data_IF_712515756534
#
_entry.id   IF_712515756534
#
_cell.length_a   1.000
_cell.length_b   1.000
_cell.length_c   1.000
_cell.angle_alpha   90.00
_cell.angle_beta   90.00
_cell.angle_gamma   90.00
#
_symmetry.space_group_name_H-M   'P 1'
#
loop_
_entity.id
_entity.type
_entity.pdbx_description
1 polymer ?
#
# COMPACT_ATOMS: atom_id res chain seq x y z
N UNK A 1 13.09 -4.35 10.47
CA UNK A 1 13.80 -3.32 9.60
C UNK A 1 13.52 -2.40 8.56
N UNK A 2 13.15 -1.43 7.96
CA UNK A 2 12.60 -1.00 6.43
C UNK A 2 13.66 -0.58 5.76
N UNK A 3 13.50 -1.12 4.46
CA UNK A 3 14.78 -1.14 3.69
C UNK A 3 14.20 -1.03 2.29
N UNK A 4 15.06 0.01 1.44
CA UNK A 4 14.36 0.34 -0.43
C UNK A 4 14.49 -1.17 -0.88
N UNK A 5 13.63 -1.60 -1.76
CA UNK A 5 13.49 -2.51 -2.02
C UNK A 5 14.06 -2.35 -3.27
N UNK A 6 14.44 -3.49 -4.19
CA UNK A 6 15.33 -4.35 -5.28
C UNK A 6 14.46 -4.62 -6.48
N UNK A 7 15.29 -4.77 -7.35
CA UNK A 7 14.68 -5.51 -8.62
C UNK A 7 14.21 -6.85 -8.23
N UNK A 8 15.22 -7.60 -7.35
CA UNK A 8 15.12 -9.37 -7.17
C UNK A 8 13.86 -9.35 -6.25
N UNK A 9 13.64 -8.29 -5.59
CA UNK A 9 12.24 -8.04 -4.53
C UNK A 9 11.06 -8.47 -5.25
N UNK A 10 10.71 -8.54 -6.51
CA UNK A 10 9.69 -7.99 -7.62
C UNK A 10 8.81 -9.68 -6.99
N UNK A 11 9.56 -10.73 -7.57
CA UNK A 11 8.66 -12.23 -7.11
C UNK A 11 7.97 -12.40 -5.59
N UNK A 12 8.50 -11.62 -5.14
CA UNK A 12 8.06 -11.86 -3.35
C UNK A 12 7.31 -10.81 -2.64
N UNK A 13 7.31 -9.68 -3.45
CA UNK A 13 6.39 -8.68 -3.39
C UNK A 13 4.92 -8.63 -3.81
N UNK A 14 5.44 -9.07 -4.68
CA UNK A 14 3.75 -9.61 -5.83
C UNK A 14 3.33 -10.54 -4.99
N UNK A 15 4.24 -11.67 -4.48
CA UNK A 15 3.76 -12.97 -3.64
C UNK A 15 2.79 -12.57 -2.57
N UNK A 16 3.26 -11.59 -1.83
CA UNK A 16 2.83 -10.56 -0.63
C UNK A 16 1.35 -10.44 -0.40
N UNK A 17 1.74 -9.23 -2.34
CA UNK A 17 0.13 -8.97 -2.38
C UNK A 17 -0.94 -9.72 -2.77
N UNK A 18 -0.70 -10.96 -3.13
CA UNK A 18 -1.80 -11.80 -3.64
C UNK A 18 -2.14 -12.57 -2.30
N UNK A 19 -0.79 -12.88 -1.16
CA UNK A 19 -1.26 -13.71 -0.19
C UNK A 19 -2.36 -12.42 0.90
N UNK A 20 -1.69 -11.42 0.90
CA UNK A 20 -2.38 -10.46 1.64
C UNK A 20 -3.85 -10.07 1.42
N UNK A 21 -4.21 -10.35 -0.15
CA UNK A 21 -5.85 -10.47 -0.55
C UNK A 21 -6.38 -11.39 -0.45
N UNK A 22 -5.56 -12.88 -0.81
CA UNK A 22 -6.49 -14.27 -0.04
C UNK A 22 -7.15 -14.27 1.32
N UNK A 23 -5.89 -13.72 1.90
CA UNK A 23 -6.61 -13.53 3.40
C UNK A 23 -7.23 -12.92 4.20
N UNK A 24 -7.88 -11.79 3.19
CA UNK A 24 -9.80 -11.31 3.56
C UNK A 24 -10.63 -12.37 3.44
N UNK A 25 -10.49 -13.22 2.52
CA UNK A 25 -11.60 -14.60 2.39
C UNK A 25 -11.98 -14.08 0.59
N UNK A 26 -11.25 -13.58 -0.05
CA UNK A 26 -11.99 -13.92 -1.49
C UNK A 26 -11.71 -15.02 -2.35
N UNK A 27 -12.14 -15.46 -3.46
CA UNK A 27 -12.53 -16.54 -4.10
C UNK A 27 -10.82 -16.80 -4.94
N UNK A 28 -10.69 -17.78 -5.01
CA UNK A 28 -9.50 -18.14 -5.99
C UNK A 28 -9.23 -17.10 -7.16
N UNK A 29 -10.43 -17.73 -7.89
CA UNK A 29 -10.58 -17.12 -9.04
C UNK A 29 -10.50 -15.55 -8.79
N UNK A 30 -11.13 -14.58 -8.16
CA UNK A 30 -11.15 -13.38 -8.13
C UNK A 30 -9.86 -12.67 -7.87
N UNK A 31 -9.00 -13.55 -7.00
CA UNK A 31 -7.28 -13.29 -6.81
C UNK A 31 -6.26 -13.49 -7.99
N UNK A 32 -7.02 -14.47 -8.61
CA UNK A 32 -6.22 -14.61 -10.34
C UNK A 32 -6.94 -13.59 -10.88
N UNK A 33 -8.28 -13.20 -11.13
CA UNK A 33 -8.32 -12.21 -11.83
C UNK A 33 -7.83 -10.51 -11.22
N UNK A 34 -6.96 -10.39 -10.37
CA UNK A 34 -5.98 -9.18 -9.86
C UNK A 34 -4.64 -9.53 -10.21
N UNK A 35 -4.38 -10.56 -10.38
CA UNK A 35 -2.54 -10.74 -10.49
C UNK A 35 -2.13 -9.82 -11.52
N UNK A 36 -2.36 -9.42 -12.36
CA UNK A 36 -1.77 -8.28 -12.88
C UNK A 36 -1.90 -6.92 -12.31
N UNK A 37 -2.62 -5.96 -11.87
CA UNK A 37 -2.93 -5.75 -10.71
C UNK A 37 -2.36 -5.28 -10.04
N UNK A 38 -2.01 -6.71 -8.88
CA UNK A 38 -0.87 -6.84 -8.10
C UNK A 38 0.42 -7.17 -8.08
N UNK A 39 0.85 -6.90 -9.25
CA UNK A 39 1.97 -7.51 -9.83
C UNK A 39 2.90 -6.40 -9.87
N UNK A 40 3.95 -6.77 -8.58
CA UNK A 40 5.18 -5.59 -8.55
C UNK A 40 6.10 -5.85 -9.07
N UNK A 41 6.12 -4.78 -10.34
CA UNK A 41 7.51 -5.01 -11.47
C UNK A 41 8.76 -4.28 -11.47
N UNK A 42 9.61 -4.82 -12.16
CA UNK A 42 10.71 -4.26 -12.27
C UNK A 42 10.90 -2.56 -12.62
N UNK A 43 10.07 -1.89 -13.24
CA UNK A 43 9.58 -0.64 -13.89
C UNK A 43 9.24 0.05 -12.33
N UNK A 44 8.03 -0.07 -11.84
CA UNK A 44 7.70 0.43 -10.60
C UNK A 44 8.72 0.44 -9.15
N UNK A 45 10.15 -0.51 -9.17
CA UNK A 45 10.90 -0.52 -8.25
C UNK A 45 12.03 0.54 -8.96
N UNK A 46 12.02 0.80 -10.10
CA UNK A 46 13.31 1.95 -10.75
C UNK A 46 12.80 3.20 -10.68
N UNK A 47 10.89 3.24 -11.11
CA UNK A 47 10.55 4.41 -11.39
C UNK A 47 10.08 5.23 -9.97
N UNK A 48 9.67 4.72 -9.20
CA UNK A 48 8.64 4.71 -8.05
C UNK A 48 9.83 5.00 -6.78
N UNK A 49 9.13 5.09 -4.99
CA UNK A 49 9.48 4.87 -4.17
C UNK A 49 8.88 3.72 -3.49
N UNK A 50 9.83 2.21 -3.26
CA UNK A 50 9.22 1.31 -2.70
C UNK A 50 10.22 0.40 -1.65
N UNK A 51 9.31 0.24 -0.54
CA UNK A 51 9.98 0.00 0.79
C UNK A 51 9.16 -1.13 1.02
N UNK A 52 10.74 -2.30 1.84
CA UNK A 52 9.88 -3.47 2.32
C UNK A 52 10.33 -3.48 4.22
N UNK A 53 9.83 -4.30 4.91
CA UNK A 53 10.16 -4.40 6.40
C UNK A 53 10.24 -6.11 6.14
N UNK A 54 11.75 -5.93 6.30
CA UNK A 54 12.23 -7.20 6.77
C UNK A 54 12.45 -7.60 8.15
N UNK A 55 12.36 -8.59 8.66
CA UNK A 55 12.21 -8.95 9.92
C UNK A 55 13.01 -10.89 9.66
N UNK A 56 14.19 -11.36 10.87
CA UNK A 56 15.29 -12.63 10.35
C UNK A 56 14.74 -12.80 9.22
N UNK A 57 15.72 -12.03 8.16
CA UNK A 57 15.60 -11.97 6.57
C UNK A 57 14.05 -12.32 5.76
N UNK A 58 13.19 -12.45 6.64
CA UNK A 58 12.08 -12.54 5.62
C UNK A 58 10.82 -10.99 5.61
N UNK A 59 10.86 -11.28 4.03
CA UNK A 59 10.24 -9.95 4.23
C UNK A 59 8.42 -9.86 4.97
N UNK A 60 8.15 -9.19 5.39
CA UNK A 60 6.91 -9.10 6.68
C UNK A 60 6.35 -8.28 5.91
N UNK A 61 6.32 -7.71 4.74
CA UNK A 61 5.55 -6.50 3.95
C UNK A 61 6.27 -5.52 3.03
N UNK A 62 5.67 -4.49 2.60
CA UNK A 62 5.62 -3.57 1.61
C UNK A 62 4.90 -2.69 1.47
N UNK A 63 5.27 -1.60 1.11
CA UNK A 63 4.61 -0.22 0.18
C UNK A 63 5.52 0.22 -0.54
N UNK A 64 4.37 0.72 -1.52
CA UNK A 64 5.19 1.81 -3.28
C UNK A 64 4.32 3.23 -3.05
N UNK A 65 4.98 4.03 -2.70
CA UNK A 65 4.95 5.51 -3.29
C UNK A 65 4.53 6.02 -4.79
N UNK A 66 4.08 5.93 -5.48
CA UNK A 66 3.98 6.09 -6.67
C UNK A 66 4.11 8.12 -6.85
N UNK A 67 5.25 7.94 -7.30
CA UNK A 67 5.95 9.26 -7.43
C UNK A 67 5.42 9.82 -8.62
N UNK A 68 5.37 9.32 -9.92
CA UNK A 68 4.11 9.70 -10.87
C UNK A 68 3.03 10.81 -10.45
N UNK A 69 2.20 9.97 -9.67
CA UNK A 69 1.19 10.57 -9.53
C UNK A 69 1.50 11.64 -8.44
N UNK A 70 2.06 13.05 -8.54
CA UNK A 70 2.28 14.16 -7.67
C UNK A 70 1.09 14.67 -8.03
N UNK A 71 0.30 15.59 -7.46
CA UNK A 71 -0.17 16.57 -8.14
C UNK A 71 -0.77 17.13 -6.45
N UNK A 72 -0.80 19.11 -6.86
CA UNK A 72 -0.75 19.37 -5.72
C UNK A 72 0.03 19.40 -4.61
N UNK A 73 1.19 18.62 -4.39
CA UNK A 73 2.02 18.03 -3.62
C UNK A 73 1.03 16.68 -2.36
N UNK A 74 0.25 16.07 -3.27
CA UNK A 74 -0.21 15.15 -2.92
C UNK A 74 0.13 13.77 -3.53
N UNK A 75 0.68 13.00 -2.87
CA UNK A 75 1.45 11.58 -3.53
C UNK A 75 -0.10 9.96 -3.05
N UNK A 76 0.02 9.53 -4.16
CA UNK A 76 -0.51 8.30 -4.56
C UNK A 76 0.44 7.27 -3.52
N UNK A 77 -0.15 6.68 -2.14
CA UNK A 77 0.33 4.92 -1.56
C UNK A 77 -0.23 4.28 -2.81
N UNK A 78 -0.06 3.68 -3.57
CA UNK A 78 -0.03 2.55 -4.92
C UNK A 78 -0.68 1.22 -4.08
N UNK A 79 0.59 0.98 -3.15
CA UNK A 79 0.64 -0.26 -2.62
C UNK A 79 0.90 -0.04 -0.47
N UNK A 80 0.27 -0.89 0.33
CA UNK A 80 0.88 -0.81 1.37
C UNK A 80 0.11 -2.69 1.49
N UNK A 81 1.51 -3.37 1.56
CA UNK A 81 0.38 -4.84 2.06
C UNK A 81 1.17 -5.73 2.65
N UNK A 82 1.11 -6.89 3.58
CA UNK A 82 1.70 -7.44 4.34
C UNK A 82 1.20 -8.78 4.32
N UNK A 83 2.31 -9.82 4.48
CA UNK A 83 1.93 -11.37 4.34
C UNK A 83 1.04 -11.29 5.47
N UNK A 84 0.62 -12.46 5.49
CA UNK A 84 -1.03 -12.88 6.83
C UNK A 84 -0.39 -13.17 8.09
N UNK A 85 0.87 -13.77 8.13
CA UNK A 85 1.39 -13.70 9.38
C UNK A 85 2.38 -13.30 10.28
N UNK A 86 1.94 -11.63 9.95
CA UNK A 86 2.77 -10.43 10.07
C UNK A 86 1.37 -9.31 10.48
N UNK A 87 -0.28 -9.98 10.00
CA UNK A 87 -1.09 -8.81 10.20
C UNK A 87 -1.22 -9.10 11.96
N UNK A 88 -1.74 -7.83 12.54
CA UNK A 88 -2.24 -7.82 13.84
C UNK A 88 -0.71 -7.76 14.41
N UNK A 89 0.70 -7.24 14.51
CA UNK A 89 1.84 -7.51 14.91
C UNK A 89 2.07 -5.77 14.67
N UNK A 90 1.22 -4.55 14.48
CA UNK A 90 1.71 -3.48 14.54
C UNK A 90 2.60 -3.29 13.28
N UNK A 91 3.29 -4.38 12.51
CA UNK A 91 3.81 -3.72 11.20
C UNK A 91 3.30 -2.65 10.19
N UNK A 92 2.32 -3.09 9.58
CA UNK A 92 1.56 -2.05 8.65
C UNK A 92 1.39 -0.95 9.08
N UNK A 93 1.19 -0.64 10.54
CA UNK A 93 1.47 1.24 11.24
C UNK A 93 3.04 1.47 11.12
N UNK A 94 3.87 1.04 11.33
CA UNK A 94 5.29 1.25 11.01
C UNK A 94 5.38 1.53 9.28
N UNK A 95 5.33 0.30 8.59
CA UNK A 95 5.27 1.09 6.96
C UNK A 95 4.88 2.05 6.50
N UNK A 96 3.35 2.10 7.08
CA UNK A 96 2.50 3.13 6.96
C UNK A 96 3.55 4.92 7.45
N UNK A 97 3.33 4.87 8.61
CA UNK A 97 4.27 5.76 9.30
C UNK A 97 5.57 6.28 8.58
N UNK A 98 6.57 5.04 8.01
CA UNK A 98 7.78 5.68 7.35
C UNK A 98 7.30 6.03 5.87
N UNK A 99 5.81 5.62 4.89
CA UNK A 99 5.51 6.09 3.83
C UNK A 99 5.08 7.66 3.64
N UNK A 100 4.46 8.01 5.39
CA UNK A 100 4.49 9.42 5.91
C UNK A 100 5.69 10.04 5.63
N UNK A 101 6.74 9.60 6.48
CA UNK A 101 8.34 10.80 5.99
C UNK A 101 8.79 10.82 5.05
N UNK A 102 8.69 9.75 4.70
CA UNK A 102 9.36 10.12 2.43
C UNK A 102 8.13 10.78 2.13
N UNK A 103 7.12 10.11 2.00
CA UNK A 103 6.26 11.30 1.37
C UNK A 103 6.55 12.88 1.37
N UNK A 104 6.79 13.10 3.36
CA UNK A 104 6.85 14.35 3.50
C UNK A 104 8.42 14.99 3.11
N UNK A 105 9.57 14.36 2.64
CA UNK A 105 10.87 14.00 2.15
C UNK A 105 10.45 14.73 0.88
N UNK A 106 9.56 14.13 -0.17
CA UNK A 106 9.48 14.16 -1.22
C UNK A 106 8.49 15.48 -1.47
N UNK A 107 8.68 16.67 -0.44
CA UNK A 107 7.82 17.85 -0.64
C UNK A 107 6.15 17.77 -0.58
N UNK A 108 5.92 16.81 -0.21
CA UNK A 108 3.97 16.58 -0.17
C UNK A 108 3.43 16.71 1.19
N UNK A 109 2.36 17.51 1.27
CA UNK A 109 1.48 17.53 2.40
C UNK A 109 0.37 16.99 2.30
N UNK A 110 0.10 16.43 1.16
CA UNK A 110 -0.78 15.17 1.93
C UNK A 110 -0.97 13.43 1.05
N UNK A 111 -1.27 12.48 1.22
CA UNK A 111 -1.37 11.59 1.18
C UNK A 111 -3.16 10.69 0.60
N UNK A 112 -3.18 10.36 -0.53
CA UNK A 112 -4.07 9.43 -1.30
C UNK A 112 -4.11 7.98 -1.48
N UNK A 113 -4.95 7.38 -1.28
CA UNK A 113 -5.17 5.30 -1.41
C UNK A 113 -6.14 5.77 -2.09
N UNK A 114 -6.31 4.13 -2.52
CA UNK A 114 -7.64 3.20 -2.56
C UNK A 114 -7.55 2.14 -1.85
N UNK A 115 -8.07 1.94 -1.28
CA UNK A 115 -8.44 1.11 -0.13
C UNK A 115 -9.25 -0.17 -0.16
N UNK A 116 -8.72 -0.71 0.45
CA UNK A 116 -10.05 -2.26 0.21
C UNK A 116 -10.46 -2.13 1.36
N UNK A 117 -12.08 -2.63 1.48
CA UNK A 117 -12.97 -2.67 2.17
C UNK A 117 -12.99 -2.80 3.47
N UNK A 118 -11.79 -3.95 3.12
CA UNK A 118 -11.54 -4.43 4.88
C UNK A 118 -10.32 -3.85 5.26
N UNK A 119 -9.68 -2.79 4.74
CA UNK A 119 -8.55 -1.74 5.24
C UNK A 119 -9.11 -0.66 5.58
N UNK A 120 -10.12 -0.16 5.13
CA UNK A 120 -10.54 1.01 5.59
C UNK A 120 -10.31 1.67 7.03
N UNK A 121 -10.98 0.46 8.09
CA UNK A 121 -10.66 0.86 9.53
C UNK A 121 -9.39 0.89 10.10
N UNK A 122 -8.62 0.17 9.36
CA UNK A 122 -7.74 0.74 9.44
C UNK A 122 -6.64 1.79 9.06
N UNK A 123 -6.87 2.34 7.49
CA UNK A 123 -6.63 3.71 7.64
C UNK A 123 -7.49 4.89 8.15
N UNK A 124 -8.45 4.61 8.72
CA UNK A 124 -9.28 5.40 9.52
C UNK A 124 -8.65 5.76 10.90
N UNK A 125 -8.23 4.22 11.68
CA UNK A 125 -7.31 4.77 12.34
C UNK A 125 -6.09 5.38 12.42
N UNK A 126 -5.92 5.50 11.31
CA UNK A 126 -4.60 5.99 11.05
C UNK A 126 -4.24 7.81 10.31
N UNK A 127 -5.57 8.07 10.77
CA UNK A 127 -6.36 9.38 10.25
C UNK A 127 -6.37 10.03 8.57
N UNK A 128 -6.89 8.62 8.07
CA UNK A 128 -7.67 8.85 6.64
C UNK A 128 -8.95 8.90 6.86
N UNK A 129 -9.52 10.27 6.32
CA UNK A 129 -10.72 10.83 5.67
C UNK A 129 -10.94 9.88 4.68
N UNK A 130 -12.65 9.13 4.27
CA UNK A 130 -12.88 8.54 2.88
C UNK A 130 -13.26 10.22 2.62
N UNK A 131 -13.05 10.38 1.10
CA UNK A 131 -12.97 11.65 0.20
C UNK A 131 -13.79 11.11 -0.89
N UNK A 132 -14.05 9.87 -1.46
CA UNK A 132 -14.65 9.41 -2.71
C UNK A 132 -15.06 7.98 -2.68
N UNK A 133 -15.48 7.35 -3.57
CA UNK A 133 -15.80 6.02 -3.88
C UNK A 133 -15.43 5.37 -5.03
N UNK A 134 -14.42 4.94 -5.53
CA UNK A 134 -14.43 4.56 -6.94
C UNK A 134 -15.30 3.04 -7.00
N UNK A 135 -15.82 2.36 -8.46
CA UNK A 135 -16.70 1.27 -8.36
C UNK A 135 -15.67 0.61 -8.73
N UNK A 136 -15.18 -0.58 -8.50
CA UNK A 136 -14.81 -2.00 -9.14
C UNK A 136 -15.00 -2.46 -9.98
N UNK A 137 -14.01 -3.70 -10.06
CA UNK A 137 -14.20 -4.90 -11.50
C UNK A 137 -15.21 -5.47 -11.15
N UNK A 138 -15.86 -5.49 -9.89
CA UNK A 138 -16.77 -6.70 -9.00
C UNK A 138 -18.00 -5.59 -9.33
N UNK A 139 -19.38 -6.12 -9.47
CA UNK A 139 -20.28 -5.56 -9.34
C UNK A 139 -20.48 -5.45 -8.22
N UNK A 140 -21.16 -4.20 -8.29
CA UNK A 140 -22.11 -3.37 -6.55
C UNK A 140 -20.85 -3.14 -5.41
N UNK A 141 -19.19 -3.39 -5.82
CA UNK A 141 -18.44 -3.16 -4.90
C UNK A 141 -17.51 -1.84 -5.08
N UNK A 142 -17.42 -1.17 -4.10
CA UNK A 142 -17.18 -0.01 -3.94
C UNK A 142 -15.61 0.31 -3.63
N UNK A 143 -14.55 0.55 -3.99
CA UNK A 143 -13.49 0.59 -3.20
C UNK A 143 -13.60 2.29 -2.86
N UNK A 144 -13.93 2.61 -1.18
CA UNK A 144 -12.97 3.60 -0.68
C UNK A 144 -11.58 4.38 -1.43
N UNK A 145 -11.76 5.86 -1.93
CA UNK A 145 -10.48 6.77 -2.11
C UNK A 145 -10.35 7.50 -0.56
N UNK A 146 -9.71 7.30 0.11
CA UNK A 146 -9.21 7.70 1.11
C UNK A 146 -8.23 9.15 1.13
N UNK A 147 -8.37 9.69 1.95
CA UNK A 147 -7.10 11.10 2.05
C UNK A 147 -6.65 11.25 3.58
N UNK A 148 -5.32 11.38 3.54
CA UNK A 148 -4.59 12.39 4.92
C UNK A 148 -3.87 13.52 4.17
N UNK A 149 -4.20 14.60 5.28
CA UNK A 149 -3.66 15.21 5.46
C UNK A 149 -2.18 15.49 6.27
N UNK A 150 -0.93 15.77 5.59
CA UNK A 150 -0.13 15.60 6.93
C UNK A 150 -0.12 17.03 7.46
N UNK A 151 0.11 16.56 9.09
CA UNK A 151 0.08 18.13 10.45
C UNK A 151 1.45 18.58 9.62
N UNK A 152 1.66 20.28 9.53
CA UNK A 152 2.47 20.84 9.04
C UNK A 152 3.07 20.69 10.77
N UNK A 153 4.64 20.02 10.57
CA UNK A 153 5.60 20.56 11.98
C UNK A 153 5.24 21.73 12.58
N UNK A 154 4.86 21.76 14.14
CA UNK A 154 5.03 23.30 14.93
C UNK A 154 6.11 23.82 14.59
#
# INVERSE_FOLDING_TARGET
>A
MITKATIKDTTKLTQIALESKAYWGYSNDLIESWEEDLTVTSKMIREMEVFKFVESEIIAGFYILNTHKIENKNIELEFLFLHPNFIGKGIGKQLLHHAFTEAKKLGNKSMTLLADPNAEDFYKSQGFAVINKKESSMKDRFLPIMKIEFSQPN
#
